data_IF_067032455536
#
_entry.id   IF_067032455536
#
_cell.length_a   1.000
_cell.length_b   1.000
_cell.length_c   1.000
_cell.angle_alpha   90.00
_cell.angle_beta   90.00
_cell.angle_gamma   90.00
#
_symmetry.space_group_name_H-M   'P 1'
#
loop_
_entity.id
_entity.type
_entity.pdbx_description
1 polymer ?
#
# COMPACT_ATOMS: atom_id res chain seq x y z
N UNK A 1 -14.05 24.12 8.45
CA UNK A 1 -13.55 22.80 9.30
C UNK A 1 -13.36 21.77 8.77
N UNK A 2 -14.35 21.24 8.10
CA UNK A 2 -14.46 20.28 6.98
C UNK A 2 -14.31 20.05 5.60
N UNK A 3 -13.76 21.76 5.50
CA UNK A 3 -13.48 21.73 3.83
C UNK A 3 -12.42 21.14 3.77
N UNK A 4 -11.32 20.61 4.40
CA UNK A 4 -10.31 20.17 3.60
C UNK A 4 -10.61 18.36 3.58
N UNK A 5 -11.98 18.28 4.25
CA UNK A 5 -12.00 16.85 3.73
C UNK A 5 -12.74 16.61 2.44
N UNK A 6 -12.80 17.61 1.90
CA UNK A 6 -13.36 17.35 0.26
C UNK A 6 -13.28 16.26 -0.23
N UNK A 7 -12.10 16.97 -0.77
CA UNK A 7 -10.99 15.61 -1.69
C UNK A 7 -10.64 14.38 -0.91
N UNK A 8 -11.22 14.14 0.22
CA UNK A 8 -11.11 12.97 0.90
C UNK A 8 -11.89 12.01 1.27
N UNK A 9 -13.28 13.06 1.26
CA UNK A 9 -14.61 12.13 1.83
C UNK A 9 -14.99 10.90 0.89
N UNK A 10 -15.57 10.23 2.40
CA UNK A 10 -15.83 8.60 1.85
C UNK A 10 -17.49 9.05 2.03
N UNK A 11 -17.67 8.01 1.04
CA UNK A 11 -18.97 7.98 0.84
C UNK A 11 -19.69 6.49 1.46
N UNK A 12 -21.01 6.50 2.08
CA UNK A 12 -21.46 5.08 2.07
C UNK A 12 -21.34 3.85 1.53
N UNK A 13 -21.23 4.09 0.45
CA UNK A 13 -20.77 3.05 -0.57
C UNK A 13 -19.19 2.40 -0.51
N UNK A 14 -18.29 3.68 -0.07
CA UNK A 14 -17.08 3.29 0.15
C UNK A 14 -16.68 2.49 1.94
N UNK A 15 -17.50 2.51 2.46
CA UNK A 15 -17.61 1.97 3.85
C UNK A 15 -17.64 0.20 3.49
N UNK A 16 -18.21 0.12 2.66
CA UNK A 16 -18.23 -1.59 2.27
C UNK A 16 -16.80 -2.07 1.89
N UNK A 17 -16.07 -0.94 0.91
CA UNK A 17 -15.00 -1.38 0.60
C UNK A 17 -13.67 -1.66 1.82
N UNK A 18 -13.81 -0.26 2.27
CA UNK A 18 -13.04 -0.44 3.29
C UNK A 18 -12.52 -1.84 4.02
N UNK A 19 -14.99 -1.86 4.53
CA UNK A 19 -14.67 -3.18 5.44
C UNK A 19 -14.23 -4.43 5.02
N UNK A 20 -14.47 -4.32 3.69
CA UNK A 20 -13.63 -5.93 3.06
C UNK A 20 -12.35 -6.05 3.51
N UNK A 21 -11.83 -4.71 2.69
CA UNK A 21 -9.85 -4.67 2.72
C UNK A 21 -9.66 -5.13 4.13
N UNK A 22 -10.71 -4.20 5.16
CA UNK A 22 -10.20 -4.04 6.34
C UNK A 22 -10.06 -6.19 6.99
N UNK A 23 -11.23 -6.93 6.61
CA UNK A 23 -11.14 -8.14 7.04
C UNK A 23 -10.01 -8.65 6.30
N UNK A 24 -8.77 -8.56 5.37
CA UNK A 24 -8.63 -9.21 4.51
C UNK A 24 -6.95 -9.00 4.91
N UNK A 25 -6.76 -7.49 5.43
CA UNK A 25 -5.37 -7.17 6.09
C UNK A 25 -4.33 -8.61 6.78
N UNK A 26 -3.54 -8.82 6.07
CA UNK A 26 -2.26 -10.13 6.71
C UNK A 26 -1.11 -8.95 7.12
N UNK A 27 -1.04 -9.76 8.38
CA UNK A 27 0.07 -9.08 8.52
C UNK A 27 1.37 -9.26 9.40
N UNK A 28 2.67 -9.59 8.48
CA UNK A 28 3.85 -9.92 9.02
C UNK A 28 4.74 -9.12 10.31
N UNK A 29 4.83 -9.41 11.20
CA UNK A 29 5.31 -8.95 12.54
C UNK A 29 4.70 -7.54 12.90
N UNK A 30 5.77 -6.25 12.18
CA UNK A 30 4.91 -5.27 11.84
C UNK A 30 4.29 -4.37 10.82
N UNK A 31 4.56 -5.30 9.71
CA UNK A 31 4.37 -5.51 8.43
C UNK A 31 2.74 -5.71 8.00
N UNK A 32 2.06 -4.14 7.92
CA UNK A 32 0.71 -5.06 7.52
C UNK A 32 0.57 -4.95 5.83
N UNK A 33 -0.12 -5.49 5.28
CA UNK A 33 -0.65 -5.54 3.65
C UNK A 33 -2.04 -5.80 4.05
N UNK A 34 -2.57 -4.69 2.81
CA UNK A 34 -4.08 -4.17 1.98
C UNK A 34 -4.19 -3.83 1.20
N UNK A 35 -4.69 -4.89 0.15
CA UNK A 35 -5.71 -4.59 -0.80
C UNK A 35 -6.68 -4.46 -1.10
N UNK A 36 -6.82 -3.42 -1.54
CA UNK A 36 -8.37 -2.71 -2.27
C UNK A 36 -9.02 -3.22 -3.34
N UNK A 37 -10.06 -3.25 -3.86
CA UNK A 37 -10.40 -3.17 -5.05
C UNK A 37 -11.39 -1.92 -5.54
N UNK A 38 -11.22 -1.38 -6.66
CA UNK A 38 -12.64 -0.54 -7.43
C UNK A 38 -12.32 0.70 -6.77
N UNK A 39 -10.84 1.34 -6.07
CA UNK A 39 -11.08 2.53 -5.43
C UNK A 39 -10.03 3.40 -6.13
N UNK A 40 -10.14 4.97 -5.53
CA UNK A 40 -9.16 5.44 -6.32
C UNK A 40 -8.13 5.55 -5.57
N UNK A 41 -7.05 6.67 -5.97
CA UNK A 41 -5.56 6.84 -5.43
C UNK A 41 -5.96 7.39 -4.06
N UNK A 42 -7.00 8.26 -3.96
CA UNK A 42 -7.01 9.03 -2.65
C UNK A 42 -8.03 8.12 -1.65
N UNK A 43 -8.47 7.07 -1.83
CA UNK A 43 -8.92 6.28 -0.92
C UNK A 43 -7.77 5.18 -0.83
N UNK A 44 -7.16 4.59 -1.73
CA UNK A 44 -6.16 3.74 -1.30
C UNK A 44 -5.14 4.43 -0.32
N UNK A 45 -4.81 5.35 0.04
CA UNK A 45 -4.00 6.21 0.23
C UNK A 45 -4.37 6.13 2.09
N UNK A 46 -6.04 6.75 1.72
CA UNK A 46 -6.15 6.57 3.13
C UNK A 46 -6.67 5.58 3.76
N UNK A 47 -6.74 4.27 3.22
CA UNK A 47 -6.92 2.97 3.71
C UNK A 47 -5.53 2.76 4.84
N UNK A 48 -4.51 3.38 3.71
CA UNK A 48 -3.39 3.10 5.06
C UNK A 48 -3.02 3.72 5.70
N UNK A 49 -3.69 4.89 5.64
CA UNK A 49 -3.16 5.93 7.11
C UNK A 49 -3.93 5.43 8.14
N UNK A 50 -5.16 4.69 8.00
CA UNK A 50 -6.04 4.07 8.97
C UNK A 50 -4.97 2.90 9.22
N UNK A 51 -5.00 2.13 8.94
CA UNK A 51 -4.19 0.83 9.32
C UNK A 51 -2.44 1.20 9.85
N UNK A 52 -1.84 2.15 9.21
CA UNK A 52 -0.62 2.58 10.04
C UNK A 52 -1.11 2.94 11.46
N UNK A 53 -2.62 3.60 11.55
CA UNK A 53 -2.47 3.75 13.19
C UNK A 53 -2.91 2.83 13.72
N UNK A 54 -2.79 1.46 13.64
CA UNK A 54 -3.34 0.26 14.07
C UNK A 54 -1.59 0.28 15.36
N UNK A 55 -2.11 -0.37 16.74
CA UNK A 55 -0.85 -0.97 17.43
C UNK A 55 -0.29 -1.34 16.98
N UNK A 56 0.74 -1.77 16.92
CA UNK A 56 1.55 -2.85 16.91
C UNK A 56 2.36 -3.04 15.04
N UNK A 57 1.47 -1.67 14.39
CA UNK A 57 1.74 -1.91 13.03
C UNK A 57 2.77 -0.58 12.70
N UNK A 58 3.89 -0.65 12.23
CA UNK A 58 4.75 0.25 11.58
C UNK A 58 5.18 0.60 10.11
N UNK A 59 4.65 -0.48 9.48
CA UNK A 59 4.99 -0.27 7.99
C UNK A 59 3.81 -0.97 7.34
N UNK A 60 3.29 -0.12 5.99
CA UNK A 60 1.89 -0.51 5.68
C UNK A 60 2.05 -0.91 4.61
N UNK A 61 1.78 -1.34 3.12
CA UNK A 61 1.39 -1.73 1.88
C UNK A 61 0.27 -2.31 1.72
N UNK A 62 0.23 -0.75 0.79
CA UNK A 62 -1.15 -0.87 0.38
C UNK A 62 -1.38 -1.07 -1.46
N UNK A 63 -2.53 -1.52 -1.62
CA UNK A 63 -1.95 -1.50 -3.20
C UNK A 63 -3.05 -1.77 -4.07
N UNK A 64 -3.45 -1.85 -4.84
CA UNK A 64 -4.90 -1.83 -5.98
C UNK A 64 -4.54 -2.14 -7.36
N UNK A 65 -5.56 -3.02 -7.97
CA UNK A 65 -4.88 -3.62 -9.00
C UNK A 65 -5.88 -2.24 -10.09
N UNK A 66 -4.89 -2.06 -11.22
CA UNK A 66 -5.13 -0.98 -12.18
C UNK A 66 -5.56 -1.32 -13.88
N UNK A 67 -6.18 -1.13 -14.44
CA UNK A 67 -6.15 -1.43 -15.54
C UNK A 67 -4.82 -1.65 -16.43
N UNK A 68 -3.97 -0.85 -16.31
CA UNK A 68 -2.52 -0.73 -16.70
C UNK A 68 -1.27 -0.97 -15.94
N UNK A 69 -1.67 -1.68 -14.52
CA UNK A 69 -0.87 -1.84 -13.46
C UNK A 69 -1.26 -2.37 -12.19
N UNK A 70 -0.55 -1.72 -11.31
CA UNK A 70 -0.64 -1.97 -9.75
C UNK A 70 -0.13 -0.80 -9.05
N UNK A 71 -1.54 -0.04 -8.38
CA UNK A 71 -0.85 1.35 -7.81
C UNK A 71 -0.27 1.12 -6.22
N UNK A 72 0.26 1.20 -5.72
CA UNK A 72 0.81 1.38 -4.51
C UNK A 72 0.89 2.36 -3.65
N UNK A 73 0.72 2.30 -2.34
CA UNK A 73 0.40 3.13 -1.55
C UNK A 73 1.84 2.90 0.29
N UNK A 74 2.13 3.49 0.33
CA UNK A 74 3.13 2.80 1.31
C UNK A 74 3.59 3.89 2.26
N UNK A 75 2.84 3.42 3.52
CA UNK A 75 3.13 4.66 4.98
C UNK A 75 4.41 3.82 6.32
N UNK A 76 5.40 4.44 6.50
CA UNK A 76 6.52 3.72 7.25
C UNK A 76 6.52 4.81 8.93
N UNK A 77 6.20 4.33 10.25
CA UNK A 77 6.91 5.20 10.93
C UNK A 77 7.84 4.43 11.94
N UNK A 78 8.51 3.52 10.75
CA UNK A 78 9.65 2.88 11.75
C UNK A 78 11.10 3.17 10.74
N UNK A 79 11.94 3.66 12.19
CA UNK A 79 13.05 4.51 11.51
C UNK A 79 13.84 3.99 10.30
N UNK A 80 13.59 2.46 10.86
CA UNK A 80 15.25 1.71 9.90
C UNK A 80 14.52 1.41 8.43
N UNK A 81 13.21 0.98 8.40
CA UNK A 81 12.11 0.98 7.19
C UNK A 81 11.63 2.28 6.58
N UNK A 82 12.18 3.28 5.60
CA UNK A 82 11.56 4.46 5.28
C UNK A 82 10.72 3.87 4.13
N UNK A 83 9.61 4.71 3.71
CA UNK A 83 8.81 4.64 2.81
C UNK A 83 9.31 4.79 1.52
N UNK A 84 9.82 5.88 1.41
CA UNK A 84 10.44 6.12 0.02
C UNK A 84 11.43 5.12 -0.53
N UNK A 85 12.16 4.49 0.19
CA UNK A 85 13.38 3.30 -0.02
C UNK A 85 12.37 1.92 -0.01
N UNK A 86 11.11 1.67 0.80
CA UNK A 86 10.59 0.55 0.12
C UNK A 86 9.85 0.30 -0.74
N UNK A 87 9.13 1.48 -1.30
CA UNK A 87 8.55 1.38 -2.64
C UNK A 87 9.42 1.47 -3.76
N UNK A 88 10.56 1.80 -3.66
CA UNK A 88 11.41 1.75 -4.71
C UNK A 88 11.93 0.51 -4.87
N UNK A 89 12.05 -0.11 -4.10
CA UNK A 89 12.38 -1.71 -3.93
C UNK A 89 11.52 -2.56 -4.40
N UNK A 90 9.92 -2.12 -4.12
CA UNK A 90 8.93 -3.07 -4.64
C UNK A 90 8.63 -2.69 -6.04
N UNK A 91 9.21 -1.96 -6.86
CA UNK A 91 9.28 -1.13 -8.12
C UNK A 91 10.50 -1.63 -9.15
N UNK A 92 11.33 -2.00 -8.36
CA UNK A 92 12.55 -2.21 -9.37
C UNK A 92 12.49 -2.60 -10.15
N UNK A 93 12.42 -2.67 -11.67
CA UNK A 93 12.78 -3.42 -12.58
C UNK A 93 11.57 -3.55 -13.33
N UNK A 94 10.37 -3.31 -12.59
CA UNK A 94 8.93 -3.48 -12.69
C UNK A 94 7.78 -1.84 -12.74
N UNK A 95 8.43 -0.98 -12.43
CA UNK A 95 7.56 0.42 -12.49
C UNK A 95 8.57 1.55 -11.76
N UNK A 96 7.94 2.40 -11.58
CA UNK A 96 8.33 4.09 -10.63
C UNK A 96 7.82 3.90 -9.21
N UNK A 97 8.50 4.63 -8.65
CA UNK A 97 7.79 4.95 -7.36
C UNK A 97 8.84 5.80 -5.98
N UNK A 98 8.43 6.41 -5.42
CA UNK A 98 9.04 7.19 -4.28
C UNK A 98 7.82 8.43 -3.40
N UNK A 99 8.68 9.02 -2.56
CA UNK A 99 8.45 9.80 -1.90
C UNK A 99 8.83 9.96 -0.72
N UNK A 100 8.34 10.18 0.29
CA UNK A 100 8.81 10.57 1.75
C UNK A 100 9.34 9.85 2.63
N UNK A 101 9.96 10.11 3.47
CA UNK A 101 10.63 8.99 4.47
C UNK A 101 8.96 8.21 5.08
N UNK A 102 8.27 8.56 5.21
CA UNK A 102 7.14 8.14 6.13
C UNK A 102 5.64 7.56 5.21
N UNK A 103 5.38 8.38 3.87
CA UNK A 103 5.15 8.21 2.81
C UNK A 103 5.14 8.32 1.60
N UNK A 104 4.57 6.76 0.78
CA UNK A 104 5.29 7.03 -0.87
C UNK A 104 4.26 6.35 -1.20
N UNK A 105 4.34 6.53 -2.84
CA UNK A 105 3.32 5.99 -3.44
C UNK A 105 4.12 5.59 -4.80
N UNK A 106 3.95 4.23 -5.52
CA UNK A 106 4.32 3.93 -6.76
C UNK A 106 3.85 3.23 -7.73
N UNK A 107 3.77 2.51 -8.54
CA UNK A 107 3.03 1.99 -9.84
C UNK A 107 3.89 1.35 -10.26
N UNK A 108 3.52 -0.17 -10.88
CA UNK A 108 4.05 -1.47 -11.29
C UNK A 108 3.33 -1.76 -12.70
N UNK A 109 4.02 -1.20 -14.27
CA UNK A 109 3.15 -1.59 -15.14
C UNK A 109 2.77 -3.27 -15.11
N UNK A 110 1.43 -2.79 -16.04
CA UNK A 110 1.66 -4.25 -15.97
C UNK A 110 2.28 -5.19 -16.97
N UNK A 111 2.56 -4.70 -18.10
CA UNK A 111 3.87 -5.52 -18.49
C UNK A 111 4.59 -6.36 -18.05
N UNK A 112 5.31 -5.72 -17.02
CA UNK A 112 6.16 -6.32 -16.37
C UNK A 112 5.59 -7.29 -15.37
N UNK A 113 4.57 -8.10 -15.10
CA UNK A 113 3.76 -9.13 -14.68
C UNK A 113 3.65 -10.05 -15.34
N UNK A 114 3.96 -11.12 -14.84
CA UNK A 114 3.86 -12.47 -15.71
C UNK A 114 2.20 -12.58 -15.67
N UNK A 115 1.99 -13.17 -14.49
CA UNK A 115 0.79 -13.41 -14.33
C UNK A 115 -0.25 -12.29 -12.85
N UNK A 116 -1.52 -12.06 -13.43
CA UNK A 116 -2.10 -11.18 -12.43
C UNK A 116 -2.29 -12.09 -10.69
N UNK A 117 -2.59 -13.70 -11.25
CA UNK A 117 -2.58 -14.32 -9.69
C UNK A 117 -1.35 -14.23 -8.87
N UNK A 118 -0.29 -14.03 -9.16
CA UNK A 118 1.01 -13.97 -8.88
C UNK A 118 0.86 -12.38 -8.03
N UNK A 119 0.54 -11.72 -8.46
CA UNK A 119 0.56 -10.48 -7.99
C UNK A 119 0.75 -10.30 -6.48
N UNK A 120 -0.39 -10.92 -5.76
CA UNK A 120 -0.10 -10.27 -4.11
C UNK A 120 1.36 -11.55 -3.87
N UNK A 121 1.78 -12.59 -4.55
CA UNK A 121 2.88 -13.11 -4.00
C UNK A 121 4.35 -12.38 -4.16
N UNK A 122 4.28 -11.95 -5.31
CA UNK A 122 5.10 -10.60 -5.80
C UNK A 122 5.48 -9.86 -4.99
N UNK A 123 4.35 -8.76 -4.44
CA UNK A 123 4.74 -7.78 -3.88
C UNK A 123 4.73 -8.20 -2.39
N UNK A 124 4.15 -9.50 -1.63
CA UNK A 124 4.43 -9.86 -0.04
C UNK A 124 5.90 -10.18 -0.45
N UNK A 125 6.47 -10.76 -1.45
CA UNK A 125 7.85 -11.56 -1.53
C UNK A 125 8.65 -10.44 -1.00
N UNK A 126 8.89 -9.25 -2.17
CA UNK A 126 9.61 -8.39 -2.42
C UNK A 126 9.65 -7.65 -0.54
N UNK A 127 8.20 -7.45 -0.24
CA UNK A 127 8.07 -6.16 1.23
C UNK A 127 8.72 -7.22 1.99
N UNK A 128 8.17 -8.14 2.08
CA UNK A 128 8.51 -9.15 3.36
C UNK A 128 10.16 -9.57 3.61
N UNK A 129 10.69 -9.27 2.36
CA UNK A 129 12.48 -9.50 2.35
C UNK A 129 13.27 -8.07 2.77
N UNK A 130 12.61 -7.25 2.06
CA UNK A 130 13.23 -5.87 2.27
C UNK A 130 12.90 -5.88 3.90
N UNK A 131 11.93 -6.04 4.48
CA UNK A 131 11.58 -5.66 5.75
C UNK A 131 12.71 -6.46 6.58
N UNK A 132 12.64 -8.01 6.42
CA UNK A 132 13.54 -8.57 7.50
C UNK A 132 15.17 -8.30 6.86
N UNK A 133 15.75 -7.58 5.73
CA UNK A 133 17.05 -7.08 5.59
C UNK A 133 17.12 -5.47 6.33
N UNK A 134 16.10 -5.49 6.73
CA UNK A 134 16.72 -3.80 7.06
C UNK A 134 15.76 -3.63 9.08
N UNK A 135 15.14 -4.34 8.79
CA UNK A 135 14.16 -4.09 10.58
C UNK A 135 15.38 -4.34 11.68
#
# INVERSE_FOLDING_TARGET
>A
MIVELKGNEISVSDLDLYADAFKTVEIYDELAFLRLSNVNDSLLGAAGDIVIGVAGVEVVVAYAARENGIKLSVRSTCQKIKANDLVKNLVEGCGVGGGHDNMAGGFINRENLSASRLLDTFIKHRAIAYYENHR
#
